data_IF_456275684891
#
_entry.id   IF_456275684891
#
_cell.length_a   1.000
_cell.length_b   1.000
_cell.length_c   1.000
_cell.angle_alpha   90.00
_cell.angle_beta   90.00
_cell.angle_gamma   90.00
#
_symmetry.space_group_name_H-M   'P 1'
#
loop_
_entity.id
_entity.type
_entity.pdbx_description
1 polymer ?
#
# COMPACT_ATOMS: atom_id res chain seq x y z
N UNK A 1 22.62 10.09 -7.27
CA UNK A 1 22.41 8.95 -6.42
C UNK A 1 22.15 8.19 -7.82
N UNK A 2 20.64 8.57 -8.29
CA UNK A 2 20.15 7.51 -9.75
C UNK A 2 20.67 7.47 -10.73
N UNK A 3 21.77 8.20 -11.22
CA UNK A 3 22.56 8.66 -12.28
C UNK A 3 23.84 7.99 -12.26
N UNK A 4 24.35 7.98 -11.01
CA UNK A 4 25.27 6.75 -10.38
C UNK A 4 24.80 5.47 -10.68
N UNK A 5 23.56 5.09 -10.85
CA UNK A 5 23.48 3.80 -10.89
C UNK A 5 23.35 3.06 -12.18
N UNK A 6 23.53 4.07 -13.21
CA UNK A 6 23.11 4.02 -14.41
C UNK A 6 25.00 3.33 -15.14
N UNK A 7 25.92 3.54 -14.46
CA UNK A 7 27.02 2.63 -14.78
C UNK A 7 27.22 1.32 -14.02
N UNK A 8 26.28 1.00 -13.56
CA UNK A 8 26.58 -0.25 -12.66
C UNK A 8 26.14 -1.38 -14.35
N UNK A 9 27.01 -2.45 -14.53
CA UNK A 9 27.49 -3.29 -15.06
C UNK A 9 26.15 -3.95 -15.45
N UNK A 10 25.48 -4.08 -14.37
CA UNK A 10 24.46 -5.19 -13.84
C UNK A 10 22.89 -4.64 -13.70
N UNK A 11 22.88 -3.79 -14.07
CA UNK A 11 21.50 -3.06 -14.50
C UNK A 11 20.48 -3.10 -15.81
N UNK A 12 19.45 -4.28 -15.85
CA UNK A 12 19.07 -5.20 -15.49
C UNK A 12 20.14 -6.52 -14.91
N UNK A 13 19.93 -7.10 -14.12
CA UNK A 13 21.06 -8.22 -14.08
C UNK A 13 21.49 -9.18 -15.04
N UNK A 14 22.63 -8.92 -15.70
CA UNK A 14 23.26 -9.53 -16.59
C UNK A 14 24.80 -10.33 -15.90
N UNK A 15 24.81 -11.92 -16.45
CA UNK A 15 26.18 -12.72 -15.66
C UNK A 15 27.34 -12.12 -16.52
N UNK A 16 28.37 -12.08 -15.62
CA UNK A 16 28.53 -12.07 -13.82
C UNK A 16 27.98 -11.40 -12.88
N UNK A 17 26.98 -11.96 -11.63
CA UNK A 17 26.57 -10.43 -11.41
C UNK A 17 27.48 -10.07 -9.73
N UNK A 18 28.27 -8.84 -9.90
CA UNK A 18 28.49 -8.42 -8.91
C UNK A 18 27.46 -8.26 -7.43
N UNK A 19 27.30 -8.97 -6.62
CA UNK A 19 26.25 -8.94 -5.63
C UNK A 19 26.52 -7.87 -4.70
N UNK A 20 27.64 -7.03 -4.59
CA UNK A 20 27.79 -5.80 -3.71
C UNK A 20 27.10 -4.50 -4.74
N UNK A 21 27.16 -4.71 -5.67
CA UNK A 21 26.23 -3.66 -6.45
C UNK A 21 25.27 -3.96 -6.58
N UNK A 22 24.32 -5.00 -6.90
CA UNK A 22 23.23 -5.38 -6.14
C UNK A 22 22.48 -5.16 -5.60
N UNK A 23 23.24 -5.42 -4.16
CA UNK A 23 22.78 -4.94 -2.83
C UNK A 23 22.43 -3.42 -2.67
N UNK A 24 23.66 -3.27 -3.24
CA UNK A 24 23.61 -1.07 -3.38
C UNK A 24 22.31 -0.54 -3.62
N UNK A 25 22.20 -1.11 -5.34
CA UNK A 25 21.32 -0.91 -6.16
C UNK A 25 19.84 -0.86 -5.33
N UNK A 26 20.02 -1.80 -4.92
CA UNK A 26 18.49 -2.61 -4.21
C UNK A 26 17.65 -1.36 -2.92
N UNK A 27 19.18 -0.90 -2.04
CA UNK A 27 18.93 -0.53 -0.52
C UNK A 27 18.58 1.42 -1.64
N UNK A 28 19.12 1.41 -2.65
CA UNK A 28 19.10 2.87 -3.26
C UNK A 28 17.99 2.71 -3.75
N UNK A 29 16.90 1.95 -4.10
CA UNK A 29 15.66 1.69 -4.80
C UNK A 29 14.37 1.96 -3.45
N UNK A 30 14.86 1.34 -2.40
CA UNK A 30 14.26 1.09 -1.11
C UNK A 30 14.31 2.33 -0.35
N UNK A 31 14.89 2.86 -0.52
CA UNK A 31 14.87 4.58 -0.07
C UNK A 31 13.89 5.66 -0.89
N UNK A 32 14.71 5.02 -1.92
CA UNK A 32 13.94 5.82 -3.45
C UNK A 32 12.57 5.98 -3.12
N UNK A 33 11.92 4.53 -2.54
CA UNK A 33 10.30 4.11 -2.66
C UNK A 33 9.66 4.88 -1.75
N UNK A 34 10.71 4.85 -0.29
CA UNK A 34 9.75 5.71 1.34
C UNK A 34 10.18 7.02 0.86
N UNK A 35 11.24 8.08 -0.08
CA UNK A 35 11.16 9.25 -0.24
C UNK A 35 10.02 9.54 -1.35
N UNK A 36 10.03 9.05 -2.20
CA UNK A 36 8.20 9.04 -3.00
C UNK A 36 7.08 9.26 -1.95
N UNK A 37 7.10 8.51 -0.90
CA UNK A 37 5.99 8.12 -0.18
C UNK A 37 5.90 9.55 0.95
N UNK A 38 6.77 10.04 1.50
CA UNK A 38 7.16 11.27 2.23
C UNK A 38 7.23 12.38 1.31
N UNK A 39 7.17 12.23 0.07
CA UNK A 39 6.90 13.64 -1.13
C UNK A 39 5.22 13.48 -1.52
N UNK A 40 4.75 12.28 -1.01
CA UNK A 40 3.30 12.52 -2.01
C UNK A 40 3.29 11.38 -3.33
N UNK A 41 4.39 11.49 -3.73
CA UNK A 41 4.94 11.09 -5.24
C UNK A 41 4.01 9.88 -5.94
N UNK A 42 3.22 8.96 -6.04
CA UNK A 42 2.41 8.08 -6.05
C UNK A 42 3.46 7.46 -7.60
N UNK A 43 3.31 7.93 -8.56
CA UNK A 43 3.85 7.53 -9.86
C UNK A 43 5.13 7.21 -9.81
N UNK A 44 6.25 8.01 -8.39
CA UNK A 44 7.75 7.40 -8.45
C UNK A 44 7.08 6.50 -7.69
N UNK A 45 6.67 5.90 -6.49
CA UNK A 45 6.22 5.42 -5.48
C UNK A 45 6.20 3.93 -6.80
N UNK A 46 5.33 3.85 -7.27
CA UNK A 46 5.14 2.65 -8.27
C UNK A 46 6.28 2.19 -8.80
N UNK A 47 6.61 3.00 -9.46
CA UNK A 47 7.94 2.27 -10.46
C UNK A 47 9.04 2.23 -9.52
N UNK A 48 9.15 3.21 -8.93
CA UNK A 48 10.41 2.53 -7.49
C UNK A 48 10.20 1.39 -7.01
N UNK A 49 8.64 0.73 -6.88
CA UNK A 49 8.79 -0.56 -6.52
C UNK A 49 8.87 -1.26 -7.64
N UNK A 50 8.19 -1.46 -8.76
CA UNK A 50 8.29 -2.29 -9.40
C UNK A 50 9.75 -2.76 -10.09
N UNK A 51 10.35 -1.77 -9.81
CA UNK A 51 12.54 -1.61 -9.82
C UNK A 51 12.87 -2.65 -8.89
N UNK A 52 12.33 -1.90 -7.62
CA UNK A 52 12.67 -3.06 -6.15
C UNK A 52 12.21 -4.81 -5.98
N UNK A 53 11.05 -4.87 -6.65
CA UNK A 53 10.77 -5.92 -7.00
C UNK A 53 10.98 -6.85 -7.40
N UNK A 54 11.69 -6.86 -8.76
CA UNK A 54 12.80 -7.39 -9.55
C UNK A 54 13.77 -7.84 -8.77
N UNK A 55 14.27 -7.23 -7.95
CA UNK A 55 15.38 -7.41 -7.50
C UNK A 55 15.47 -8.45 -6.05
N UNK A 56 13.71 -8.20 -6.00
CA UNK A 56 13.53 -9.47 -4.85
C UNK A 56 13.21 -10.96 -5.37
N UNK A 57 12.56 -10.96 -6.47
CA UNK A 57 11.76 -11.89 -7.44
C UNK A 57 13.34 -12.56 -8.17
N UNK A 58 14.17 -11.90 -8.55
CA UNK A 58 15.32 -12.59 -9.35
C UNK A 58 16.65 -13.11 -8.48
N UNK A 59 16.66 -12.43 -7.84
CA UNK A 59 17.69 -12.50 -6.70
C UNK A 59 17.66 -12.89 -5.23
N UNK A 60 15.95 -13.77 -5.08
CA UNK A 60 16.00 -14.49 -4.08
C UNK A 60 16.75 -15.78 -4.17
N UNK A 61 17.60 -15.81 -2.89
CA UNK A 61 18.30 -17.21 -2.15
C UNK A 61 19.78 -16.66 -2.77
N UNK A 62 19.84 -15.79 -3.62
CA UNK A 62 21.10 -15.31 -3.48
C UNK A 62 21.74 -14.17 -3.15
N UNK A 63 20.96 -13.12 -2.97
CA UNK A 63 20.98 -12.05 -2.14
C UNK A 63 20.31 -11.41 -0.96
N UNK A 64 21.10 -11.93 0.33
CA UNK A 64 20.51 -11.52 1.73
C UNK A 64 18.95 -10.70 1.53
N UNK A 65 18.27 -11.49 2.14
CA UNK A 65 17.19 -10.84 2.46
C UNK A 65 17.25 -9.15 3.36
N UNK A 66 16.46 -8.28 2.19
CA UNK A 66 16.10 -6.57 2.84
C UNK A 66 15.11 -7.37 4.00
N UNK A 67 15.85 -6.61 5.10
CA UNK A 67 14.80 -5.85 6.46
C UNK A 67 13.65 -4.83 5.95
N UNK A 68 13.62 -4.34 4.99
CA UNK A 68 12.65 -3.62 4.52
C UNK A 68 12.09 -4.42 3.78
N UNK A 69 12.24 -5.59 2.92
CA UNK A 69 11.15 -6.37 1.79
C UNK A 69 9.72 -6.42 2.36
N UNK A 70 9.76 -7.06 3.61
CA UNK A 70 8.35 -6.86 3.70
C UNK A 70 7.65 -5.46 4.14
N UNK A 71 7.94 -4.37 4.56
CA UNK A 71 7.38 -3.41 4.60
C UNK A 71 7.27 -2.63 3.21
N UNK A 72 8.06 -3.10 2.29
CA UNK A 72 7.64 -2.12 1.42
C UNK A 72 6.71 -3.05 0.26
N UNK A 73 6.42 -4.41 0.42
CA UNK A 73 5.32 -5.03 0.27
C UNK A 73 4.80 -4.74 0.52
N UNK A 74 4.26 -4.81 2.00
CA UNK A 74 2.79 -4.17 2.22
C UNK A 74 2.57 -2.94 2.42
N UNK A 75 3.19 -1.87 1.99
CA UNK A 75 2.94 -0.46 1.02
C UNK A 75 2.41 -0.76 0.01
N UNK A 76 3.09 -1.72 -0.46
CA UNK A 76 2.45 -1.90 -2.47
C UNK A 76 1.10 -2.58 -2.19
N UNK A 77 0.69 -3.20 -0.95
CA UNK A 77 -0.22 -4.01 -1.04
C UNK A 77 -1.64 -2.70 -0.61
N UNK A 78 -1.43 -1.65 0.32
CA UNK A 78 -1.93 -0.90 0.91
C UNK A 78 -2.14 0.43 -0.33
N UNK A 79 -1.44 0.77 -1.28
CA UNK A 79 -1.37 1.50 -2.39
C UNK A 79 -2.58 0.87 -3.24
N UNK A 80 -2.49 -0.57 -3.48
CA UNK A 80 -3.63 -1.57 -5.13
C UNK A 80 -4.59 -1.20 -4.00
N UNK A 81 -4.88 -0.94 -2.51
CA UNK A 81 -6.16 -1.19 -1.80
C UNK A 81 -7.01 0.25 -2.00
N UNK A 82 -6.02 1.04 -1.52
CA UNK A 82 -6.40 2.67 -1.83
C UNK A 82 -6.49 3.33 -3.21
N UNK A 83 -6.09 2.87 -4.45
CA UNK A 83 -6.56 2.57 -5.50
C UNK A 83 -7.44 1.94 -6.07
N UNK A 84 -8.16 1.14 -5.51
CA UNK A 84 -9.29 -0.18 -5.82
C UNK A 84 -8.79 -0.64 -6.80
N UNK A 85 -7.43 -1.01 -6.79
CA UNK A 85 -6.71 -1.95 -7.80
C UNK A 85 -6.76 -3.68 -7.01
N UNK A 86 -7.92 -4.38 -7.27
CA UNK A 86 -8.14 -5.05 -6.23
C UNK A 86 -7.75 -6.44 -6.82
N UNK A 87 -7.73 -6.49 -8.07
CA UNK A 87 -7.68 -7.98 -9.06
C UNK A 87 -6.11 -7.62 -9.03
N UNK A 88 -5.18 -6.48 -9.19
CA UNK A 88 -3.77 -6.80 -8.43
C UNK A 88 -3.64 -7.10 -7.35
N UNK A 89 -4.08 -6.66 -6.23
CA UNK A 89 -4.01 -6.86 -5.00
C UNK A 89 -3.87 -8.57 -4.68
N UNK A 90 -4.96 -9.22 -4.76
CA UNK A 90 -4.93 -10.42 -4.89
C UNK A 90 -3.42 -11.40 -5.77
N UNK A 91 -3.65 -10.86 -6.69
CA UNK A 91 -2.63 -11.29 -7.75
C UNK A 91 -0.92 -11.53 -6.55
N UNK A 92 -1.15 -10.25 -6.56
CA UNK A 92 0.16 -10.04 -5.48
C UNK A 92 0.57 -10.83 -4.13
N UNK A 93 -0.91 -11.10 -3.46
CA UNK A 93 -0.81 -12.16 -2.20
C UNK A 93 -0.72 -13.04 -2.45
N UNK A 94 -0.91 -13.88 -3.37
CA UNK A 94 -0.87 -15.31 -4.27
C UNK A 94 0.84 -15.70 -4.85
N UNK A 95 1.41 -13.99 -5.07
CA UNK A 95 2.82 -14.48 -5.07
C UNK A 95 3.85 -14.89 -4.20
N UNK A 96 2.86 -14.53 -2.49
CA UNK A 96 3.79 -14.30 -1.51
C UNK A 96 3.69 -15.58 -0.79
N UNK A 97 4.83 -16.35 -0.32
CA UNK A 97 4.50 -17.68 0.05
C UNK A 97 4.06 -18.07 1.93
N UNK A 98 3.40 -18.54 1.81
CA UNK A 98 2.00 -18.73 2.90
C UNK A 98 3.29 -18.59 4.06
N UNK A 99 4.54 -19.03 4.31
CA UNK A 99 5.33 -18.78 5.89
C UNK A 99 5.09 -17.43 5.60
N UNK A 100 5.40 -16.35 5.10
CA UNK A 100 5.70 -14.97 4.72
C UNK A 100 4.35 -14.03 5.24
N UNK A 101 3.00 -14.40 5.01
CA UNK A 101 1.51 -13.87 4.80
C UNK A 101 1.39 -13.69 6.38
N UNK A 102 2.33 -14.49 7.61
CA UNK A 102 1.70 -14.06 8.60
C UNK A 102 3.05 -12.76 9.28
N UNK A 103 3.30 -12.38 8.61
CA UNK A 103 4.34 -11.45 8.74
C UNK A 103 3.24 -10.01 9.22
N UNK A 104 3.44 -8.96 9.97
CA UNK A 104 2.78 -7.92 10.61
C UNK A 104 2.61 -6.99 9.65
N UNK A 105 3.37 -6.75 8.21
CA UNK A 105 3.70 -5.59 7.47
C UNK A 105 2.82 -6.42 6.41
N UNK A 106 2.61 -7.66 6.19
CA UNK A 106 1.75 -8.04 5.23
C UNK A 106 0.16 -8.37 5.88
N UNK A 107 0.16 -8.77 6.95
CA UNK A 107 -0.84 -9.09 7.60
C UNK A 107 -1.88 -7.96 7.40
N UNK A 108 -1.70 -6.73 7.89
CA UNK A 108 -2.30 -5.73 8.64
C UNK A 108 -2.97 -4.98 6.98
N UNK A 109 -2.59 -4.85 5.60
CA UNK A 109 -3.36 -4.82 4.32
C UNK A 109 -4.39 -6.05 4.13
N UNK A 110 -3.84 -7.10 4.58
CA UNK A 110 -4.81 -8.22 4.63
C UNK A 110 -6.20 -8.11 5.21
N UNK A 111 -5.94 -7.74 6.58
CA UNK A 111 -7.01 -7.62 7.87
C UNK A 111 -7.91 -6.27 7.13
N UNK A 112 -7.56 -5.06 6.58
CA UNK A 112 -8.09 -4.48 5.80
C UNK A 112 -8.92 -4.74 4.67
N UNK A 113 -8.30 -5.40 4.06
CA UNK A 113 -9.41 -5.69 3.17
C UNK A 113 -10.23 -6.63 3.40
N UNK A 114 -10.27 -7.65 4.08
CA UNK A 114 -10.62 -8.51 4.78
C UNK A 114 -12.24 -7.60 5.49
N UNK A 115 -11.91 -6.15 6.68
CA UNK A 115 -12.59 -5.23 6.58
C UNK A 115 -13.84 -5.50 6.41
N UNK A 116 -12.93 -4.30 5.36
CA UNK A 116 -13.52 -4.09 3.78
C UNK A 116 -14.93 -4.91 3.24
N UNK A 117 -14.45 -5.98 2.94
CA UNK A 117 -15.62 -7.37 2.51
C UNK A 117 -16.50 -7.34 3.21
N UNK A 118 -16.38 -7.62 4.84
CA UNK A 118 -17.05 -7.97 5.70
C UNK A 118 -18.03 -6.30 6.11
N UNK A 119 -17.74 -5.08 5.37
CA UNK A 119 -18.75 -4.12 5.68
C UNK A 119 -18.16 -3.79 7.27
N UNK A 120 -16.99 -4.16 7.71
CA UNK A 120 -16.58 -3.39 9.45
C UNK A 120 -15.91 -2.36 9.41
N UNK A 121 -16.71 -1.05 9.27
CA UNK A 121 -15.67 -0.38 8.67
C UNK A 121 -15.06 0.17 10.34
N UNK A 122 -15.90 0.13 10.84
CA UNK A 122 -15.25 0.78 12.47
C UNK A 122 -14.11 0.13 12.63
N UNK A 123 -13.64 -1.67 12.27
CA UNK A 123 -12.65 -1.78 12.76
C UNK A 123 -11.18 -1.12 11.83
N UNK A 124 -11.86 -0.66 10.47
CA UNK A 124 -10.90 -0.17 9.81
C UNK A 124 -10.52 1.01 10.31
N UNK A 125 -11.39 2.17 10.74
CA UNK A 125 -10.86 3.32 11.37
C UNK A 125 -10.16 2.96 12.82
N UNK A 126 -10.08 1.81 13.26
CA UNK A 126 -9.39 1.58 14.79
C UNK A 126 -8.30 1.35 14.31
N UNK A 127 -8.04 0.44 12.77
CA UNK A 127 -6.43 0.43 12.51
C UNK A 127 -5.60 1.69 12.59
N UNK A 128 -5.91 2.40 11.86
CA UNK A 128 -5.10 3.55 11.68
C UNK A 128 -4.28 3.96 13.11
N UNK A 129 -4.52 4.10 13.99
CA UNK A 129 -3.92 3.71 15.29
C UNK A 129 -2.39 2.80 15.78
N UNK A 130 -3.09 1.55 15.30
CA UNK A 130 -2.48 0.82 15.25
C UNK A 130 -1.63 -0.17 14.14
N UNK A 131 -0.93 1.18 13.59
CA UNK A 131 0.33 0.72 12.06
C UNK A 131 1.58 -0.07 12.44
N UNK A 132 2.30 -0.84 11.96
CA UNK A 132 3.45 -1.40 11.74
C UNK A 132 4.52 -0.22 11.88
N UNK A 133 4.14 0.68 10.84
CA UNK A 133 4.77 1.64 10.01
C UNK A 133 5.12 2.97 9.56
N UNK A 134 4.79 4.16 10.08
CA UNK A 134 4.61 5.40 9.70
C UNK A 134 4.12 5.74 8.33
N UNK A 135 4.83 4.97 7.31
CA UNK A 135 4.59 5.03 6.09
C UNK A 135 3.31 4.42 5.35
N UNK A 136 2.65 4.06 6.65
CA UNK A 136 1.62 2.97 6.38
C UNK A 136 0.24 3.98 6.62
N UNK A 137 0.41 5.17 7.38
CA UNK A 137 -0.67 5.78 7.52
C UNK A 137 -1.41 6.72 6.37
N UNK A 138 -0.42 7.15 5.37
CA UNK A 138 -0.69 7.77 4.32
C UNK A 138 -1.36 6.72 3.41
N UNK A 139 -1.16 5.84 3.18
CA UNK A 139 -2.24 4.44 2.48
C UNK A 139 -3.51 4.46 2.96
N UNK A 140 -3.70 4.15 4.24
CA UNK A 140 -4.21 4.06 5.26
C UNK A 140 -5.70 5.09 5.06
N UNK A 141 -4.75 6.64 5.17
CA UNK A 141 -5.77 7.78 5.42
C UNK A 141 -6.90 7.70 3.69
N UNK A 142 -6.00 7.65 2.60
CA UNK A 142 -6.32 7.23 1.03
C UNK A 142 -7.41 5.99 1.28
N UNK A 143 -7.16 5.11 1.37
CA UNK A 143 -7.99 3.83 2.01
C UNK A 143 -9.49 4.42 2.42
N UNK A 144 -9.38 4.71 3.38
CA UNK A 144 -10.55 5.42 4.15
C UNK A 144 -11.21 6.44 3.73
N UNK A 145 -10.78 7.26 2.75
CA UNK A 145 -11.25 8.37 1.45
C UNK A 145 -12.17 7.35 0.42
N UNK A 146 -11.34 6.49 -0.21
CA UNK A 146 -11.48 5.48 -0.99
C UNK A 146 -13.16 4.94 -0.96
N UNK A 147 -13.02 4.25 0.48
CA UNK A 147 -13.97 3.78 1.17
C UNK A 147 -15.50 4.72 1.38
N UNK A 148 -14.85 5.67 1.84
CA UNK A 148 -16.47 6.84 1.80
C UNK A 148 -16.84 7.07 0.40
N UNK A 149 -16.36 7.04 -0.44
CA UNK A 149 -16.72 7.28 -1.55
C UNK A 149 -17.16 6.35 -2.61
N UNK A 150 -17.23 4.73 -2.05
CA UNK A 150 -17.65 3.82 -2.16
C UNK A 150 -18.90 3.39 -1.99
N UNK A 151 -18.92 4.30 -0.29
CA UNK A 151 -20.20 3.70 0.56
C UNK A 151 -21.21 4.55 -0.09
N UNK A 152 -20.55 6.14 -0.37
CA UNK A 152 -21.68 7.01 -0.66
C UNK A 152 -22.33 6.85 -1.93
N UNK A 153 -21.86 6.22 -2.68
CA UNK A 153 -21.83 6.10 -4.46
C UNK A 153 -23.13 4.54 -4.54
N UNK A 154 -22.80 3.53 -3.10
CA UNK A 154 -23.94 2.96 -2.62
C UNK A 154 -25.31 3.01 -2.22
N UNK A 155 -24.86 4.27 -0.99
CA UNK A 155 -26.47 4.71 -0.49
C UNK A 155 -26.86 5.83 -1.49
N UNK A 156 -26.30 6.36 -2.49
CA UNK A 156 -26.96 7.06 -3.47
C UNK A 156 -27.68 6.10 -4.14
N UNK A 157 -27.82 5.13 -4.64
CA UNK A 157 -28.08 4.38 -5.26
C UNK A 157 -29.38 3.75 -4.64
N UNK A 158 -29.32 3.39 -3.05
CA UNK A 158 -29.81 2.49 -2.34
C UNK A 158 -30.87 3.20 -1.52
N UNK A 159 -31.07 4.62 -1.47
CA UNK A 159 -31.45 5.01 -0.42
C UNK A 159 -31.99 6.62 -1.81
N UNK A 160 -33.50 6.56 -1.39
CA UNK A 160 -33.95 7.89 -1.87
C UNK A 160 -33.76 8.80 -0.98
N UNK A 161 -33.79 8.98 0.46
CA UNK A 161 -33.38 9.87 1.56
C UNK A 161 -33.04 9.27 2.34
N UNK A 162 -32.08 9.70 3.50
CA UNK A 162 -31.24 9.79 4.43
C UNK A 162 -31.23 10.83 5.52
N UNK A 163 -31.56 10.65 6.96
CA UNK A 163 -31.55 11.23 7.65
C UNK A 163 -29.84 11.40 8.27
N UNK A 164 -29.79 13.14 8.21
CA UNK A 164 -27.96 13.23 8.11
C UNK A 164 -27.37 12.77 9.51
N UNK A 165 -28.05 12.06 10.67
CA UNK A 165 -27.30 11.51 11.32
C UNK A 165 -26.83 10.02 11.26
N UNK A 166 -27.85 9.43 10.66
CA UNK A 166 -27.48 8.10 9.75
C UNK A 166 -26.53 8.58 8.92
N UNK A 167 -26.30 9.22 7.78
CA UNK A 167 -25.41 9.60 6.80
C UNK A 167 -23.89 9.61 7.74
N UNK A 168 -23.74 10.35 8.98
CA UNK A 168 -22.89 10.24 9.71
C UNK A 168 -22.49 9.47 10.01
N UNK A 169 -22.80 8.65 10.43
CA UNK A 169 -23.17 6.71 11.00
C UNK A 169 -22.17 6.23 9.67
N UNK A 170 -22.80 6.06 8.39
CA UNK A 170 -22.38 5.23 7.45
C UNK A 170 -21.05 5.95 6.74
N UNK A 171 -20.65 7.25 6.79
CA UNK A 171 -19.63 8.02 5.94
C UNK A 171 -18.33 8.04 7.21
N UNK A 172 -18.65 7.23 8.33
CA UNK A 172 -17.64 6.92 9.73
C UNK A 172 -16.61 8.64 9.90
N UNK A 173 -17.72 9.48 9.72
CA UNK A 173 -17.29 11.11 10.28
C UNK A 173 -17.84 11.53 11.60
N UNK A 174 -17.02 12.09 12.16
CA UNK A 174 -16.90 12.61 13.76
C UNK A 174 -17.77 13.57 13.64
N UNK A 175 -17.84 14.93 13.05
CA UNK A 175 -18.36 15.82 12.92
C UNK A 175 -19.27 16.21 11.97
N UNK A 176 -20.52 16.78 12.11
CA UNK A 176 -21.16 17.52 11.31
C UNK A 176 -21.19 18.42 10.11
N UNK A 177 -19.79 19.25 10.51
CA UNK A 177 -19.07 19.71 9.71
C UNK A 177 -18.28 19.15 8.75
N UNK A 178 -17.27 18.14 9.05
CA UNK A 178 -16.80 17.05 8.13
C UNK A 178 -17.85 16.73 6.96
N UNK A 179 -19.41 16.34 7.29
CA UNK A 179 -20.01 15.89 7.04
C UNK A 179 -20.53 16.64 5.44
N UNK A 180 -21.04 18.04 5.89
CA UNK A 180 -21.30 18.79 4.63
C UNK A 180 -20.29 19.34 4.01
N UNK A 181 -19.43 19.66 4.21
CA UNK A 181 -17.97 19.50 3.05
C UNK A 181 -17.70 18.51 2.08
N UNK A 182 -17.75 16.86 2.72
CA UNK A 182 -18.13 15.73 1.61
C UNK A 182 -18.95 15.84 0.95
N UNK A 183 -20.61 16.34 0.99
CA UNK A 183 -21.53 16.37 0.41
C UNK A 183 -21.78 17.44 -0.91
N UNK A 184 -21.33 18.43 -0.46
CA UNK A 184 -20.55 19.58 -1.44
C UNK A 184 -19.92 18.99 -2.24
#
# INVERSE_FOLDING_TARGET
MRIDLTFFENLPPTSPVDMRECILAREVYEYSTFLALEKGDIESFERNFTTVKTYYDEFDGILPVSQKKFTILGLYLLYLLSFNKISEYHTEIELIPIAELSNVFIKVPMSLEQYFVEGSYNKILSSKHNVPHPAYQFFIDKFIDAIRYEVARSAERAYESIAMKDMQGLFMLSNQGELSAFID
#
